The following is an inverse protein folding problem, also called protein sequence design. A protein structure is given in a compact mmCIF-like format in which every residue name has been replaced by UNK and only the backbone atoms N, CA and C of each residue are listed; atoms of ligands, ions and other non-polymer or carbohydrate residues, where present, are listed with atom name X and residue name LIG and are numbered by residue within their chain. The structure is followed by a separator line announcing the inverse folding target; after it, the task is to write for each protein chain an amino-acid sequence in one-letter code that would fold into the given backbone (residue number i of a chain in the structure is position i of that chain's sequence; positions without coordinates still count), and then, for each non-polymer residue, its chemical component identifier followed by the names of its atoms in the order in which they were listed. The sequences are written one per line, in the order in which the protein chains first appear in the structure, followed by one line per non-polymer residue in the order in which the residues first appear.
data_IF_661070379168
#
_entry.id   IF_661070379168
#
_cell.length_a   1.000
_cell.length_b   1.000
_cell.length_c   1.000
_cell.angle_alpha   90.00
_cell.angle_beta   90.00
_cell.angle_gamma   90.00
#
_symmetry.space_group_name_H-M   'P 1'
#
loop_
_entity.id
_entity.type
_entity.pdbx_description
1 polymer ?
#
# COMPACT_ATOMS: atom_id res chain seq x y z
N UNK A 1 -6.99 9.28 11.45
CA UNK A 1 -7.43 9.60 9.77
C UNK A 1 -7.26 10.96 10.17
N UNK A 2 -5.93 11.87 10.22
CA UNK A 2 -6.03 12.82 10.21
C UNK A 2 -5.49 14.08 9.17
N UNK A 3 -4.45 12.92 8.41
CA UNK A 3 -3.00 12.73 7.63
C UNK A 3 -3.36 13.86 6.59
N UNK A 4 -4.66 13.43 5.46
CA UNK A 4 -4.74 13.78 4.23
C UNK A 4 -6.82 13.83 4.34
N UNK A 5 -7.15 14.76 3.41
CA UNK A 5 -8.49 14.37 3.69
C UNK A 5 -9.50 13.95 2.66
N UNK A 6 -8.71 13.23 1.81
CA UNK A 6 -9.02 12.58 0.53
C UNK A 6 -8.79 10.74 1.17
N UNK A 7 -8.06 10.82 2.56
CA UNK A 7 -8.20 9.21 3.03
C UNK A 7 -9.49 8.74 3.15
N UNK A 8 -10.38 9.52 3.87
CA UNK A 8 -11.82 8.68 3.89
C UNK A 8 -12.19 8.06 2.83
N UNK A 9 -12.20 8.71 1.74
CA UNK A 9 -13.09 8.51 0.50
C UNK A 9 -12.40 7.55 -0.16
N UNK A 10 -11.38 6.80 -0.30
CA UNK A 10 -10.60 5.81 -0.51
C UNK A 10 -11.27 4.96 0.27
N UNK A 11 -11.63 4.59 1.47
CA UNK A 11 -11.87 3.69 2.53
C UNK A 11 -13.95 3.29 1.94
N UNK A 12 -14.17 4.72 1.74
CA UNK A 12 -15.97 3.94 1.40
C UNK A 12 -16.88 3.80 2.29
N UNK A 13 -17.46 3.21 2.12
CA UNK A 13 -18.23 2.02 3.03
C UNK A 13 -18.11 0.81 3.56
N UNK A 14 -16.31 0.71 3.82
CA UNK A 14 -15.54 -0.37 3.84
C UNK A 14 -15.87 -0.88 4.94
N UNK A 15 -16.23 -1.89 5.70
CA UNK A 15 -16.59 -2.67 6.85
C UNK A 15 -15.19 -3.16 7.51
N UNK A 16 -14.77 -2.46 8.55
CA UNK A 16 -13.56 -2.34 9.23
C UNK A 16 -13.18 -3.70 10.19
N UNK A 17 -14.19 -4.82 9.90
CA UNK A 17 -13.54 -6.09 10.12
C UNK A 17 -13.19 -6.88 8.88
N UNK A 18 -13.75 -6.88 7.98
CA UNK A 18 -13.51 -7.27 6.45
C UNK A 18 -12.01 -6.50 6.33
N UNK A 19 -11.97 -5.05 6.44
CA UNK A 19 -10.03 -4.24 6.48
C UNK A 19 -9.12 -4.73 6.97
N UNK A 20 -10.06 -5.42 8.05
CA UNK A 20 -8.81 -5.67 9.20
C UNK A 20 -7.91 -6.83 8.45
N UNK A 21 -8.93 -8.01 8.16
CA UNK A 21 -8.28 -9.44 7.40
C UNK A 21 -7.75 -9.05 6.36
N UNK A 22 -8.49 -7.74 5.10
CA UNK A 22 -7.71 -8.29 4.03
C UNK A 22 -6.22 -7.19 4.33
N UNK A 23 -5.82 -6.15 5.44
CA UNK A 23 -4.58 -5.30 5.36
C UNK A 23 -4.03 -6.41 6.12
N UNK A 24 -4.14 -7.51 6.58
CA UNK A 24 -3.27 -8.36 7.31
C UNK A 24 -2.51 -9.30 6.20
N UNK A 25 -3.62 -10.15 5.29
CA UNK A 25 -3.12 -10.50 3.93
C UNK A 25 -2.14 -9.63 3.12
N UNK A 26 -2.41 -8.66 2.77
CA UNK A 26 -2.09 -7.87 1.82
C UNK A 26 -0.57 -7.76 2.25
N UNK A 27 -0.25 -7.41 3.74
CA UNK A 27 1.39 -6.63 4.29
C UNK A 27 1.99 -8.29 4.02
N UNK A 28 1.26 -8.89 4.85
CA UNK A 28 2.27 -10.34 4.46
C UNK A 28 2.69 -10.48 2.96
N UNK A 29 1.66 -10.94 2.12
CA UNK A 29 2.19 -10.24 0.46
C UNK A 29 3.14 -9.44 0.14
N UNK A 30 2.94 -8.38 0.86
CA UNK A 30 4.20 -7.19 0.53
C UNK A 30 5.01 -7.66 0.96
N UNK A 31 5.56 -8.10 2.07
CA UNK A 31 6.98 -8.81 2.85
C UNK A 31 7.62 -9.63 1.93
N UNK A 32 6.42 -10.63 1.35
CA UNK A 32 7.36 -11.43 0.64
C UNK A 32 7.19 -11.30 -0.70
N UNK A 33 6.33 -10.38 -1.23
CA UNK A 33 7.15 -9.97 -2.42
C UNK A 33 8.58 -9.18 -2.40
N UNK A 34 8.99 -8.21 -1.49
CA UNK A 34 10.23 -7.48 -1.06
C UNK A 34 11.38 -9.04 -0.93
N UNK A 35 10.78 -9.38 -0.63
CA UNK A 35 11.68 -11.46 -0.17
C UNK A 35 12.18 -11.30 -1.92
N UNK A 36 11.34 -11.39 -2.65
CA UNK A 36 10.98 -12.09 -4.12
C UNK A 36 11.07 -13.36 -3.78
N UNK A 37 10.08 -13.42 -3.12
CA UNK A 37 9.00 -15.07 -3.15
C UNK A 37 8.62 -15.12 -4.00
N UNK A 38 7.93 -16.69 -3.86
CA UNK A 38 6.99 -16.64 -5.31
C UNK A 38 5.73 -16.16 -5.20
N UNK A 39 5.66 -16.50 -3.65
CA UNK A 39 3.71 -16.38 -3.04
C UNK A 39 3.44 -14.86 -3.23
N UNK A 40 4.49 -13.92 -2.85
CA UNK A 40 3.96 -12.29 -3.01
C UNK A 40 3.81 -11.85 -4.48
N UNK A 41 4.13 -12.33 -5.89
CA UNK A 41 4.17 -11.99 -6.76
C UNK A 41 2.60 -11.70 -7.78
N UNK A 42 2.14 -12.55 -7.17
CA UNK A 42 0.73 -12.48 -7.40
C UNK A 42 -0.47 -11.50 -6.86
N UNK A 43 -0.36 -12.09 -5.57
CA UNK A 43 -1.22 -11.11 -4.62
C UNK A 43 -0.80 -9.33 -5.32
N UNK A 44 0.53 -9.09 -5.12
CA UNK A 44 0.94 -7.85 -5.11
C UNK A 44 0.25 -7.13 -6.39
N UNK A 45 1.01 -8.21 -7.14
CA UNK A 45 0.17 -7.74 -9.01
C UNK A 45 -1.50 -6.91 -8.91
N UNK A 46 -2.11 -8.14 -7.99
CA UNK A 46 -3.67 -8.00 -8.19
C UNK A 46 -4.14 -6.49 -7.65
N UNK A 47 -2.99 -6.49 -5.98
CA UNK A 47 -3.10 -5.33 -5.57
C UNK A 47 -3.14 -4.10 -6.22
N UNK A 48 -2.24 -4.07 -7.51
CA UNK A 48 -1.61 -3.00 -8.19
C UNK A 48 -2.50 -2.81 -9.26
N UNK A 49 -3.24 -3.70 -9.52
CA UNK A 49 -4.33 -3.76 -10.62
C UNK A 49 -5.53 -2.87 -9.86
N UNK A 50 -5.84 -2.96 -8.85
CA UNK A 50 -7.31 -2.60 -7.69
C UNK A 50 -6.95 -1.35 -7.57
N UNK A 51 -5.28 -0.84 -7.37
CA UNK A 51 -5.16 1.09 -6.81
C UNK A 51 -4.35 1.69 -8.01
N UNK A 52 -4.37 1.27 -9.11
CA UNK A 52 -3.95 1.73 -10.19
C UNK A 52 -4.90 2.62 -10.73
N UNK A 53 -4.39 3.43 -11.32
CA UNK A 53 -5.38 4.93 -12.30
C UNK A 53 -6.49 4.03 -12.72
N UNK A 54 -6.65 2.93 -13.42
CA UNK A 54 -8.23 2.56 -14.07
C UNK A 54 -8.76 1.63 -13.07
N UNK A 55 -8.05 1.41 -11.53
CA UNK A 55 -8.31 0.37 -10.84
C UNK A 55 -9.90 0.76 -10.19
N UNK A 56 -10.28 -0.57 -9.71
CA UNK A 56 -11.59 -0.21 -8.71
C UNK A 56 -11.73 0.33 -7.55
N UNK A 57 -10.29 0.34 -6.75
CA UNK A 57 -10.13 1.85 -5.96
C UNK A 57 -8.76 2.49 -6.29
N UNK A 58 -8.52 3.42 -7.05
CA UNK A 58 -7.84 4.14 -7.81
C UNK A 58 -7.22 5.14 -6.33
N UNK A 59 -5.77 4.66 -5.57
CA UNK A 59 -5.23 5.70 -4.75
C UNK A 59 -3.86 6.28 -5.41
N UNK A 60 -4.27 7.87 -4.97
CA UNK A 60 -3.38 8.43 -5.85
C UNK A 60 -2.17 8.32 -5.30
N UNK A 61 -0.97 8.58 -5.94
CA UNK A 61 0.60 7.76 -5.03
C UNK A 61 0.75 8.49 -4.19
N UNK A 62 0.67 10.17 -3.92
CA UNK A 62 0.76 10.96 -2.93
C UNK A 62 0.22 10.57 -1.19
N UNK A 63 -0.98 9.45 -1.38
CA UNK A 63 -1.70 9.10 -0.67
C UNK A 63 -0.32 7.84 0.49
N UNK A 64 0.04 7.20 -1.02
CA UNK A 64 0.91 5.91 -0.34
C UNK A 64 1.98 6.18 0.87
N UNK A 65 2.40 7.71 0.97
CA UNK A 65 3.33 7.88 2.14
C UNK A 65 2.47 7.86 3.39
N UNK A 66 1.48 7.94 3.20
CA UNK A 66 0.19 8.62 4.57
C UNK A 66 -0.38 6.86 5.19
N UNK A 67 -0.58 6.40 4.14
CA UNK A 67 -0.21 5.05 4.59
C UNK A 67 0.82 4.20 5.06
N UNK A 68 2.02 3.98 4.53
CA UNK A 68 3.15 3.95 5.42
C UNK A 68 3.82 4.41 6.56
N UNK A 69 3.54 5.41 6.33
CA UNK A 69 3.67 6.38 7.84
C UNK A 69 2.34 5.64 8.91
N UNK A 70 1.23 5.81 8.44
CA UNK A 70 0.06 5.48 9.63
C UNK A 70 0.63 3.82 9.52
N UNK A 71 0.89 2.76 9.22
CA UNK A 71 1.46 1.40 9.18
C UNK A 71 2.45 1.37 10.21
N UNK A 72 3.42 2.17 10.34
CA UNK A 72 4.95 2.10 10.85
C UNK A 72 4.59 2.62 12.43
N UNK A 73 3.41 3.56 12.67
CA UNK A 73 2.76 4.26 13.81
C UNK A 73 2.02 3.33 14.28
N UNK A 74 1.39 2.40 13.48
CA UNK A 74 0.34 1.24 14.36
C UNK A 74 1.19 0.48 14.78
N UNK A 75 2.33 0.11 13.91
CA UNK A 75 3.55 -1.03 14.27
C UNK A 75 4.14 -1.10 15.37
N UNK A 76 4.78 0.34 15.72
CA UNK A 76 5.37 1.10 16.96
C UNK A 76 4.37 0.82 17.64
N UNK A 77 2.90 1.53 17.81
CA UNK A 77 2.20 1.27 18.98
C UNK A 77 1.56 -0.01 19.44
N UNK A 78 2.04 -1.13 18.68
CA UNK A 78 1.53 -2.28 19.32
C UNK A 78 2.58 -3.56 19.55
N UNK A 79 3.77 -3.33 18.91
CA UNK A 79 4.78 -4.25 19.07
C UNK A 79 5.40 -4.08 20.20
N UNK A 80 5.14 -4.56 21.14
CA UNK A 80 6.13 -4.64 22.45
C UNK A 80 7.87 -4.68 22.22
N UNK A 81 8.13 -5.24 21.17
CA UNK A 81 9.43 -5.54 20.71
C UNK A 81 9.96 -4.39 19.60
N UNK A 82 9.36 -3.55 19.63
CA UNK A 82 9.46 -2.43 18.63
C UNK A 82 10.85 -1.62 18.99
N UNK A 83 11.75 -1.20 17.74
CA UNK A 83 13.16 -0.56 17.64
C UNK A 83 13.07 0.14 16.56
N UNK A 84 13.63 1.36 17.09
CA UNK A 84 13.75 2.60 15.90
C UNK A 84 13.97 2.09 14.63
N UNK A 85 15.05 1.16 14.71
CA UNK A 85 15.75 0.75 13.34
C UNK A 85 14.53 0.24 12.50
N UNK A 86 13.31 -0.72 13.12
CA UNK A 86 12.24 -1.38 12.49
C UNK A 86 11.52 -0.46 11.58
N UNK A 87 11.12 0.86 11.83
CA UNK A 87 10.71 2.23 10.87
C UNK A 87 11.43 2.09 9.56
N UNK A 88 13.11 1.78 9.59
CA UNK A 88 13.60 1.93 8.16
C UNK A 88 13.40 0.87 7.42
N UNK A 89 13.13 -0.52 8.03
CA UNK A 89 12.86 -2.06 7.76
C UNK A 89 11.59 -1.76 7.03
N UNK A 90 10.48 -1.38 7.76
CA UNK A 90 9.14 -1.53 7.37
C UNK A 90 9.21 -0.29 5.86
N UNK A 91 9.37 0.79 5.92
CA UNK A 91 9.85 1.18 4.51
C UNK A 91 10.37 1.07 3.41
N UNK A 92 11.35 0.05 3.82
CA UNK A 92 11.99 -1.02 2.97
C UNK A 92 11.62 -1.67 2.50
N UNK A 93 11.02 -2.47 3.33
CA UNK A 93 9.97 -3.76 2.80
C UNK A 93 8.49 -3.47 1.87
N UNK A 94 8.46 -2.53 2.52
CA UNK A 94 7.00 -2.06 1.76
C UNK A 94 7.05 -1.41 0.39
N UNK A 95 8.32 -0.68 -0.05
CA UNK A 95 8.25 0.34 -0.88
C UNK A 95 8.25 -0.96 -2.33
N UNK A 96 8.75 -1.75 -2.33
CA UNK A 96 8.83 -2.45 -3.92
C UNK A 96 6.82 -2.55 -4.39
N UNK A 97 6.02 -2.90 -3.09
CA UNK A 97 5.02 -2.79 -3.74
C UNK A 97 4.20 -1.52 -3.63
N UNK A 98 4.64 -0.64 -3.17
CA UNK A 98 4.07 0.82 -3.05
C UNK A 98 4.72 1.96 -4.63
N UNK A 99 5.78 1.02 -5.06
CA UNK A 99 6.05 1.21 -6.11
C UNK A 99 5.43 1.11 -7.18
N UNK A 100 4.75 0.19 -7.30
CA UNK A 100 4.29 -0.64 -8.54
C UNK A 100 2.78 -0.60 -8.58
N UNK A 101 2.18 0.37 -7.76
CA UNK A 101 1.38 0.55 -7.47
C UNK A 101 1.42 2.37 -8.18
N UNK A 102 2.18 3.06 -7.83
CA UNK A 102 2.52 4.30 -8.45
C UNK A 102 2.80 4.70 -9.82
N UNK A 103 4.00 3.24 -10.32
CA UNK A 103 4.19 2.72 -11.83
C UNK A 103 2.79 2.98 -12.58
N UNK A 104 1.50 2.28 -11.85
CA UNK A 104 0.55 1.61 -12.62
C UNK A 104 -0.18 3.28 -13.03
N UNK A 105 0.00 4.55 -12.18
CA UNK A 105 -0.38 5.91 -12.25
C UNK A 105 0.11 6.37 -13.35
N UNK A 106 1.59 6.12 -13.52
CA UNK A 106 2.57 6.90 -14.49
C UNK A 106 2.59 6.29 -16.07
N UNK A 107 2.22 5.14 -16.30
CA UNK A 107 1.97 4.24 -17.38
C UNK A 107 0.69 4.91 -18.09
N UNK A 108 -0.59 5.38 -17.58
CA UNK A 108 -1.68 6.32 -17.88
C UNK A 108 -1.26 7.16 -18.35
N UNK A 109 -0.75 8.14 -17.41
CA UNK A 109 -0.25 9.63 -17.21
C UNK A 109 0.52 9.86 -19.02
N UNK A 110 1.24 9.07 -19.20
CA UNK A 110 2.15 8.91 -20.81
C UNK A 110 1.16 8.54 -21.93
N UNK A 111 0.61 7.84 -21.59
CA UNK A 111 -0.32 7.12 -22.52
C UNK A 111 -1.57 8.12 -23.04
N UNK A 112 -1.81 9.22 -22.69
CA UNK A 112 -3.16 10.13 -22.40
C UNK A 112 -2.51 11.14 -23.14
N UNK A 113 -1.21 11.23 -23.33
CA UNK A 113 -0.12 12.54 -23.87
C UNK A 113 0.59 12.20 -25.26
N UNK A 114 0.38 11.02 -25.70
CA UNK A 114 0.61 10.74 -27.46
C UNK A 114 -0.37 10.08 -27.46
N UNK A 115 -1.45 10.33 -27.28
CA UNK A 115 -2.84 10.07 -28.58
C UNK A 115 -3.49 11.94 -28.77
#
# INVERSE_FOLDING_TARGET
MAADPRIPEVFGDSEPARQEHILNESVLAALDFAERRNDGRAPVHTMAMVHGAHGRVPVAPALNDCWVEALIEAARDTDPEWRDELASRWRAATAPTVDLFAQLHWVDATAVREG
#
